data_IF_494434477839
#
_entry.id   IF_494434477839
#
_cell.length_a   1.000
_cell.length_b   1.000
_cell.length_c   1.000
_cell.angle_alpha   90.00
_cell.angle_beta   90.00
_cell.angle_gamma   90.00
#
_symmetry.space_group_name_H-M   'P 1'
#
loop_
_entity.id
_entity.type
_entity.pdbx_description
1 polymer ?
#
# COMPACT_ATOMS: atom_id res chain seq x y z
N UNK A 1 23.03 40.90 -15.08
CA UNK A 1 23.92 39.54 -15.27
C UNK A 1 23.24 38.65 -14.56
N UNK A 2 21.88 38.04 -14.99
CA UNK A 2 21.37 37.27 -14.11
C UNK A 2 20.40 36.10 -15.15
N UNK A 3 20.30 36.28 -16.49
CA UNK A 3 19.38 35.34 -17.26
C UNK A 3 20.58 34.89 -17.87
N UNK A 4 21.52 34.91 -18.76
CA UNK A 4 22.30 34.25 -20.05
C UNK A 4 23.13 33.36 -18.85
N UNK A 5 23.52 33.89 -17.47
CA UNK A 5 24.60 33.08 -16.61
C UNK A 5 23.39 31.65 -16.58
N UNK A 6 22.38 31.94 -16.32
CA UNK A 6 21.07 30.46 -15.95
C UNK A 6 20.87 29.55 -16.59
N UNK A 7 21.03 30.54 -18.10
CA UNK A 7 20.56 29.62 -19.85
C UNK A 7 21.87 29.20 -19.55
N UNK A 8 23.07 29.09 -19.27
CA UNK A 8 24.32 28.67 -19.12
C UNK A 8 24.51 27.63 -18.77
N UNK A 9 24.38 27.77 -17.40
CA UNK A 9 24.69 26.84 -16.47
C UNK A 9 23.12 25.74 -16.44
N UNK A 10 21.92 26.14 -17.28
CA UNK A 10 21.21 25.07 -17.01
C UNK A 10 21.38 23.44 -17.35
N UNK A 11 22.20 22.82 -18.59
CA UNK A 11 22.43 21.81 -18.58
C UNK A 11 23.30 21.18 -17.83
N UNK A 12 23.89 21.85 -16.82
CA UNK A 12 23.99 21.05 -15.50
C UNK A 12 23.40 20.62 -14.31
N UNK A 13 22.47 22.13 -14.15
CA UNK A 13 21.60 22.12 -13.25
C UNK A 13 20.32 21.17 -13.33
N UNK A 14 19.98 21.11 -14.94
CA UNK A 14 18.77 20.68 -14.99
C UNK A 14 19.30 18.64 -15.37
N UNK A 15 20.32 18.16 -15.35
CA UNK A 15 19.85 16.72 -14.87
C UNK A 15 19.66 16.14 -13.72
N UNK A 16 20.36 17.27 -12.29
CA UNK A 16 20.21 17.15 -11.41
C UNK A 16 18.20 17.03 -10.77
N UNK A 17 17.91 18.21 -11.19
CA UNK A 17 16.56 18.26 -11.03
C UNK A 17 15.67 17.52 -11.91
N UNK A 18 16.16 16.72 -12.56
CA UNK A 18 15.07 15.44 -13.94
C UNK A 18 15.46 14.74 -12.33
N UNK A 19 16.11 14.19 -12.16
CA UNK A 19 16.86 13.12 -11.19
C UNK A 19 15.66 13.10 -10.08
N UNK A 20 16.32 14.28 -9.22
CA UNK A 20 15.38 14.67 -8.24
C UNK A 20 13.20 14.60 -8.60
N UNK A 21 13.01 15.11 -9.70
CA UNK A 21 11.89 15.23 -10.09
C UNK A 21 11.09 13.07 -10.47
N UNK A 22 12.11 12.63 -10.95
CA UNK A 22 11.97 11.36 -11.16
C UNK A 22 11.30 10.60 -9.85
N UNK A 23 12.15 10.95 -8.88
CA UNK A 23 12.34 10.19 -7.59
C UNK A 23 11.22 10.09 -6.68
N UNK A 24 10.96 11.60 -7.13
CA UNK A 24 9.27 12.02 -6.34
C UNK A 24 8.32 11.38 -6.88
N UNK A 25 8.63 10.95 -7.95
CA UNK A 25 7.04 10.55 -8.80
C UNK A 25 7.22 9.09 -8.77
N UNK A 26 8.46 8.21 -8.67
CA UNK A 26 8.20 7.32 -8.15
C UNK A 26 8.27 6.37 -6.44
N UNK A 27 8.44 7.21 -5.77
CA UNK A 27 8.11 7.86 -4.32
C UNK A 27 6.63 7.46 -4.40
N UNK A 28 5.94 8.50 -5.10
CA UNK A 28 4.52 8.46 -4.78
C UNK A 28 3.71 7.52 -5.41
N UNK A 29 4.20 6.72 -6.73
CA UNK A 29 3.23 5.61 -7.58
C UNK A 29 3.76 4.35 -6.48
N UNK A 30 5.17 4.06 -5.68
CA UNK A 30 4.78 2.90 -4.59
C UNK A 30 4.18 3.51 -3.37
N UNK A 31 4.18 4.84 -2.85
CA UNK A 31 3.09 5.20 -1.57
C UNK A 31 1.63 4.52 -2.06
N UNK A 32 1.05 5.11 -3.40
CA UNK A 32 -0.53 4.46 -3.63
C UNK A 32 0.00 3.30 -4.01
N UNK A 33 0.28 2.21 -4.92
CA UNK A 33 0.25 1.18 -5.10
C UNK A 33 0.38 0.23 -3.79
N UNK A 34 1.13 0.76 -2.50
CA UNK A 34 1.64 -0.49 -1.51
C UNK A 34 0.18 0.26 -0.40
N UNK A 35 -0.31 1.24 -0.46
CA UNK A 35 -1.38 1.87 -0.11
C UNK A 35 -2.69 1.60 -0.30
N UNK A 36 -3.00 1.02 -1.61
CA UNK A 36 -4.14 0.40 -2.02
C UNK A 36 -4.88 -0.58 -1.54
N UNK A 37 -5.58 -0.25 -0.64
CA UNK A 37 -6.93 -1.31 0.21
C UNK A 37 -7.97 -1.59 -0.47
N UNK A 38 -8.13 -0.61 -1.41
CA UNK A 38 -9.46 -1.04 -2.71
C UNK A 38 -9.62 -2.54 -3.22
N UNK A 39 -8.28 -2.79 -3.98
CA UNK A 39 -7.99 -4.06 -4.42
C UNK A 39 -8.35 -5.33 -3.54
N UNK A 40 -7.74 -5.47 -3.00
CA UNK A 40 -7.77 -6.22 -1.16
C UNK A 40 -9.25 -6.46 -0.78
N UNK A 41 -9.97 -5.62 -1.01
CA UNK A 41 -11.51 -5.13 -0.17
C UNK A 41 -12.34 -5.87 -1.35
N UNK A 42 -12.12 -5.71 -2.32
CA UNK A 42 -13.24 -6.39 -3.63
C UNK A 42 -12.85 -7.55 -3.61
N UNK A 43 -11.85 -8.33 -3.57
CA UNK A 43 -11.04 -9.54 -3.17
C UNK A 43 -12.19 -10.27 -2.14
N UNK A 44 -11.75 -9.75 -1.10
CA UNK A 44 -12.79 -10.02 0.24
C UNK A 44 -14.04 -10.46 -0.03
N UNK A 45 -14.83 -9.30 -0.71
CA UNK A 45 -16.19 -9.04 -1.49
C UNK A 45 -16.26 -10.21 -2.38
N UNK A 46 -16.01 -10.43 -3.18
CA UNK A 46 -15.58 -11.57 -3.78
C UNK A 46 -15.86 -12.80 -3.19
N UNK A 47 -15.27 -13.19 -2.53
CA UNK A 47 -14.39 -14.64 -1.83
C UNK A 47 -16.28 -14.71 -1.06
N UNK A 48 -16.86 -13.38 -0.12
CA UNK A 48 -18.07 -13.26 0.47
C UNK A 48 -19.12 -13.79 -0.43
N UNK A 49 -19.29 -13.24 -1.90
CA UNK A 49 -20.17 -13.41 -2.86
C UNK A 49 -20.27 -14.91 -2.74
N UNK A 50 -19.01 -15.46 -3.22
CA UNK A 50 -18.74 -17.08 -3.68
C UNK A 50 -19.50 -17.59 -2.43
N UNK A 51 -19.36 -17.86 -1.31
CA UNK A 51 -19.42 -18.56 0.16
C UNK A 51 -20.93 -18.35 -0.12
N UNK A 52 -21.74 -17.18 -0.12
CA UNK A 52 -22.98 -17.07 -0.26
C UNK A 52 -23.74 -18.20 -1.13
N UNK A 53 -23.21 -17.89 -2.77
CA UNK A 53 -23.63 -18.19 -3.64
C UNK A 53 -23.47 -19.98 -3.93
N UNK A 54 -22.16 -20.19 -2.29
CA UNK A 54 -22.05 -21.95 -1.82
C UNK A 54 -21.25 -22.56 -3.04
N UNK A 55 -21.03 -21.97 -3.96
CA UNK A 55 -19.43 -22.19 -4.92
C UNK A 55 -18.50 -22.52 -3.88
N UNK A 56 -18.33 -22.32 -2.88
CA UNK A 56 -17.01 -22.55 -1.64
C UNK A 56 -17.91 -23.10 -0.42
N UNK A 57 -17.16 -23.75 0.58
CA UNK A 57 -17.73 -24.48 2.30
C UNK A 57 -16.99 -23.17 3.15
N UNK A 58 -17.39 -23.24 4.48
CA UNK A 58 -16.73 -22.05 5.35
C UNK A 58 -15.29 -22.68 5.62
N UNK A 59 -15.19 -23.98 5.41
CA UNK A 59 -13.32 -24.40 5.71
C UNK A 59 -12.63 -23.83 4.42
N UNK A 60 -12.72 -23.43 3.62
CA UNK A 60 -12.31 -22.89 2.58
C UNK A 60 -12.18 -21.28 2.14
N UNK A 61 -13.54 -20.67 2.69
CA UNK A 61 -13.74 -19.47 3.01
C UNK A 61 -12.92 -19.40 4.37
N UNK A 62 -12.51 -19.38 5.30
CA UNK A 62 -11.88 -19.20 6.53
C UNK A 62 -10.11 -18.96 5.80
N UNK A 63 -9.95 -20.56 5.31
CA UNK A 63 -8.48 -20.15 5.22
C UNK A 63 -8.28 -19.01 3.59
N UNK A 64 -8.98 -18.49 3.07
CA UNK A 64 -8.81 -17.69 1.99
C UNK A 64 -8.91 -16.30 3.04
N UNK A 65 -10.18 -16.67 3.76
CA UNK A 65 -10.37 -14.66 4.34
C UNK A 65 -8.51 -14.55 4.99
N UNK A 66 -8.27 -15.61 5.99
CA UNK A 66 -7.35 -15.13 6.91
C UNK A 66 -5.86 -15.06 5.67
N UNK A 67 -6.01 -15.08 4.83
CA UNK A 67 -4.69 -14.62 3.62
C UNK A 67 -5.09 -13.20 3.29
N UNK A 68 -6.23 -13.46 2.56
CA UNK A 68 -7.13 -11.46 2.64
C UNK A 68 -6.55 -10.80 3.98
N UNK A 69 -6.97 -11.46 4.67
CA UNK A 69 -7.06 -10.20 6.06
C UNK A 69 -5.42 -10.15 6.61
N UNK A 70 -4.47 -10.70 6.40
CA UNK A 70 -3.10 -10.59 6.44
C UNK A 70 -2.31 -9.81 5.21
N UNK A 71 -2.82 -10.28 3.77
CA UNK A 71 -2.38 -8.73 3.25
C UNK A 71 -3.44 -7.21 3.13
N UNK A 72 -4.30 -7.15 3.86
CA UNK A 72 -4.94 -5.77 4.31
C UNK A 72 -4.07 -5.13 5.60
N UNK A 73 -3.44 -6.51 6.44
CA UNK A 73 -2.53 -5.89 7.87
C UNK A 73 -1.56 -5.39 7.02
N UNK A 74 -0.90 -5.56 5.87
CA UNK A 74 0.61 -4.80 5.35
C UNK A 74 0.26 -4.05 4.50
N UNK A 75 -1.35 -4.06 3.98
CA UNK A 75 -1.36 -2.19 3.57
C UNK A 75 -1.74 -1.41 4.71
N UNK A 76 -1.95 -1.96 5.73
CA UNK A 76 -1.91 -1.19 6.76
C UNK A 76 -0.88 -0.87 6.96
N UNK A 77 -0.28 -1.38 7.42
CA UNK A 77 1.54 -0.99 8.04
C UNK A 77 1.65 -0.19 6.87
N UNK A 78 2.30 -0.60 5.32
CA UNK A 78 2.54 0.69 5.10
C UNK A 78 2.14 2.12 5.11
N UNK A 79 0.64 1.96 5.16
CA UNK A 79 -0.38 3.18 5.36
C UNK A 79 0.27 4.35 6.61
N UNK A 80 0.48 3.50 7.96
CA UNK A 80 0.91 3.84 8.94
C UNK A 80 2.34 4.19 8.93
N UNK A 81 3.16 3.81 8.24
CA UNK A 81 4.92 3.97 7.78
C UNK A 81 4.47 5.06 6.65
N UNK A 82 4.10 5.57 6.23
CA UNK A 82 3.67 6.76 4.94
C UNK A 82 3.04 7.66 5.59
N UNK A 83 2.72 7.84 7.19
CA UNK A 83 1.57 8.50 7.75
C UNK A 83 0.09 8.92 7.72
N UNK A 84 -0.07 7.79 6.78
CA UNK A 84 -1.81 7.79 5.94
C UNK A 84 -2.41 7.78 6.99
N UNK A 85 -3.92 8.25 7.01
CA UNK A 85 -5.03 7.89 7.99
C UNK A 85 -5.36 6.30 7.29
N UNK A 86 -5.46 5.42 8.69
CA UNK A 86 -6.14 3.78 8.49
C UNK A 86 -6.99 4.08 8.75
N UNK A 87 -8.34 3.59 8.03
CA UNK A 87 -9.89 3.27 8.29
C UNK A 87 -9.27 1.84 9.56
N UNK A 88 -10.15 1.85 10.50
CA UNK A 88 -10.44 0.63 11.28
C UNK A 88 -10.22 0.60 12.47
N UNK A 89 -9.25 2.08 12.92
CA UNK A 89 -8.77 2.04 14.53
C UNK A 89 -7.23 0.97 14.43
N UNK A 90 -6.66 0.82 16.01
CA UNK A 90 -5.63 -0.01 16.04
C UNK A 90 -5.96 -1.85 16.36
N UNK A 91 -5.53 -2.59 15.33
CA UNK A 91 -5.99 -4.00 15.80
C UNK A 91 -4.85 -4.69 16.62
N UNK A 92 -5.49 -4.72 17.97
CA UNK A 92 -5.05 -5.18 18.70
C UNK A 92 -4.69 -6.52 18.49
N UNK A 93 -2.51 -6.98 18.40
CA UNK A 93 -3.23 -8.73 18.01
C UNK A 93 -2.48 -8.69 19.67
N UNK A 94 -3.52 -9.96 19.69
CA UNK A 94 -3.56 -10.70 21.00
C UNK A 94 -1.82 -11.74 20.74
N UNK A 95 -0.84 -10.70 22.10
CA UNK A 95 -0.03 -11.82 21.75
C UNK A 95 -0.26 -13.62 21.98
N UNK A 96 0.33 -14.01 21.59
CA UNK A 96 0.69 -15.60 21.34
C UNK A 96 1.21 -15.64 22.91
N UNK A 97 0.35 -16.09 23.66
CA UNK A 97 1.37 -16.38 25.19
C UNK A 97 1.64 -17.95 25.21
N UNK A 98 2.67 -18.61 24.59
CA UNK A 98 3.08 -19.76 24.75
C UNK A 98 4.33 -19.95 23.92
N UNK A 99 5.44 -19.34 24.77
CA UNK A 99 6.76 -20.24 24.25
C UNK A 99 7.42 -19.85 25.68
N UNK A 100 7.30 -20.75 26.75
CA UNK A 100 8.29 -20.90 27.73
C UNK A 100 8.58 -22.84 27.82
#
# INVERSE_FOLDING_TARGET
MGILTKILLSPFLGPVWGAQWSLEKVERAVKEELSDDTAVKNEFMELQMSLESGEIDDDEYLVREQEIMQRLREVRRWREEFGMATAGGPVRVAREEGDE
#
